data_IF_644722542788
#
_entry.id   IF_644722542788
#
_cell.length_a   1.000
_cell.length_b   1.000
_cell.length_c   1.000
_cell.angle_alpha   90.00
_cell.angle_beta   90.00
_cell.angle_gamma   90.00
#
_symmetry.space_group_name_H-M   'P 1'
#
loop_
_entity.id
_entity.type
_entity.pdbx_description
1 polymer ?
#
# COMPACT_ATOMS: atom_id res chain seq x y z
N UNK A 1 -24.35 22.36 -12.14
CA UNK A 1 -24.49 22.10 -11.13
C UNK A 1 -22.86 21.74 -10.29
N UNK A 2 -22.57 22.47 -9.06
CA UNK A 2 -21.28 22.16 -8.62
C UNK A 2 -21.17 20.89 -8.20
N UNK A 3 -20.31 19.94 -8.84
CA UNK A 3 -20.08 18.57 -8.44
C UNK A 3 -18.99 18.37 -7.40
N UNK A 4 -19.17 17.80 -6.44
CA UNK A 4 -18.10 17.22 -5.13
C UNK A 4 -17.03 17.25 -6.03
N UNK A 5 -15.69 18.12 -5.65
CA UNK A 5 -14.22 17.79 -5.85
C UNK A 5 -14.26 16.02 -5.68
N UNK A 6 -13.73 15.40 -6.03
CA UNK A 6 -12.88 13.89 -5.85
C UNK A 6 -11.63 14.27 -4.99
N UNK A 7 -11.42 14.12 -3.61
CA UNK A 7 -10.54 14.03 -2.78
C UNK A 7 -9.51 13.03 -3.27
N UNK A 8 -8.07 13.35 -2.80
CA UNK A 8 -6.89 12.58 -3.15
C UNK A 8 -6.50 11.15 -1.65
N UNK A 9 -7.14 10.40 -1.42
CA UNK A 9 -6.90 9.53 -0.53
C UNK A 9 -4.99 9.58 -0.07
N UNK A 10 -4.71 9.26 -1.27
CA UNK A 10 -3.05 9.52 -1.24
C UNK A 10 -2.48 9.33 -2.38
N UNK A 11 -1.09 9.84 -2.76
CA UNK A 11 0.08 9.17 -3.49
C UNK A 11 0.87 8.73 -2.66
N UNK A 12 1.31 7.45 -3.57
CA UNK A 12 1.92 6.64 -3.18
C UNK A 12 3.11 6.29 -4.16
N UNK A 13 4.35 6.63 -3.85
CA UNK A 13 5.83 6.21 -4.59
C UNK A 13 6.15 4.64 -4.41
N UNK A 14 6.02 4.27 -5.44
CA UNK A 14 6.52 2.73 -6.05
C UNK A 14 7.86 2.47 -6.17
N UNK A 15 8.44 2.20 -5.38
CA UNK A 15 10.25 1.89 -5.47
C UNK A 15 10.44 0.21 -5.83
N UNK A 16 11.34 0.09 -6.19
CA UNK A 16 11.81 -1.45 -6.47
C UNK A 16 12.99 -1.38 -5.63
N UNK A 17 12.89 -2.30 -4.13
CA UNK A 17 14.56 -2.76 -3.52
C UNK A 17 15.17 -4.03 -3.69
N UNK A 18 16.92 -4.17 -3.75
CA UNK A 18 17.16 -5.70 -3.99
C UNK A 18 17.84 -5.95 -2.72
N UNK A 19 18.80 -6.86 -2.56
CA UNK A 19 19.51 -7.23 -1.38
C UNK A 19 21.16 -6.73 -1.49
N UNK A 20 21.34 -5.98 -2.99
CA UNK A 20 21.88 -5.22 -2.93
C UNK A 20 21.98 -3.64 -2.28
N UNK A 21 20.71 -3.66 -2.67
CA UNK A 21 20.63 -2.46 -2.14
C UNK A 21 20.48 -1.85 -0.34
N UNK A 22 20.28 -3.05 0.10
CA UNK A 22 20.44 -3.45 1.39
C UNK A 22 21.65 -3.70 2.38
N UNK A 23 22.50 -3.57 1.13
CA UNK A 23 24.45 -3.70 1.40
C UNK A 23 24.85 -2.48 1.65
N UNK A 24 24.32 -1.32 1.06
CA UNK A 24 24.50 -0.06 0.98
C UNK A 24 23.62 1.00 1.47
N UNK A 25 23.89 1.50 2.54
CA UNK A 25 23.37 2.26 3.45
C UNK A 25 22.81 3.20 2.63
N UNK A 26 23.76 4.04 1.57
CA UNK A 26 23.75 5.38 0.65
C UNK A 26 22.70 5.04 -0.45
N UNK A 27 22.76 3.74 -0.75
CA UNK A 27 21.51 3.44 -1.88
C UNK A 27 20.36 3.50 -1.21
N UNK A 28 19.94 3.18 -0.28
CA UNK A 28 19.00 3.06 0.41
C UNK A 28 18.34 4.20 0.65
N UNK A 29 19.00 5.04 1.25
CA UNK A 29 19.08 6.15 1.61
C UNK A 29 18.30 7.26 0.47
N UNK A 30 19.04 7.11 -0.58
CA UNK A 30 19.08 8.08 -1.55
C UNK A 30 17.30 7.55 -2.43
N UNK A 31 17.18 6.09 -2.59
CA UNK A 31 15.54 5.55 -3.32
C UNK A 31 14.54 6.23 -2.08
N UNK A 32 14.84 5.93 -0.99
CA UNK A 32 13.79 6.40 -0.01
C UNK A 32 13.98 7.99 -0.45
N UNK A 33 14.81 8.26 -0.14
CA UNK A 33 14.61 10.01 -0.25
C UNK A 33 13.94 10.58 -1.57
N UNK A 34 14.30 9.82 -2.87
CA UNK A 34 13.38 9.87 -4.24
C UNK A 34 12.18 9.68 -3.77
N UNK A 35 11.53 8.83 -3.22
CA UNK A 35 10.63 8.36 -3.00
C UNK A 35 9.88 9.59 -2.12
N UNK A 36 10.31 9.96 -1.35
CA UNK A 36 9.74 11.45 -0.50
C UNK A 36 9.42 12.61 -1.14
N UNK A 37 10.50 12.54 -1.69
CA UNK A 37 10.93 13.96 -2.81
C UNK A 37 9.65 13.60 -4.05
N UNK A 38 9.35 12.53 -4.57
CA UNK A 38 8.27 12.69 -5.91
C UNK A 38 7.05 12.89 -5.17
N UNK A 39 6.95 12.07 -3.97
CA UNK A 39 5.21 12.55 -3.00
C UNK A 39 5.25 13.66 -2.90
N UNK A 40 5.88 14.37 -2.32
CA UNK A 40 5.94 15.96 -2.09
C UNK A 40 5.90 16.28 -3.15
N UNK A 41 6.01 16.58 -4.31
CA UNK A 41 6.58 17.19 -5.42
C UNK A 41 4.99 17.15 -6.12
N UNK A 42 4.18 15.76 -6.05
CA UNK A 42 2.89 15.50 -6.39
C UNK A 42 2.26 16.05 -5.77
N UNK A 43 2.16 15.63 -4.05
CA UNK A 43 1.72 16.52 -3.31
C UNK A 43 1.38 18.21 -3.57
N UNK A 44 2.42 19.13 -3.88
CA UNK A 44 2.05 20.42 -3.89
C UNK A 44 1.66 20.74 -5.13
N UNK A 45 2.04 20.18 -5.90
CA UNK A 45 0.75 20.05 -7.70
C UNK A 45 -0.13 19.87 -7.30
N UNK A 46 -0.43 18.26 -6.75
CA UNK A 46 -2.09 18.91 -6.34
C UNK A 46 -3.13 20.30 -5.47
N UNK A 47 -2.48 20.42 -4.77
CA UNK A 47 -2.39 21.72 -4.08
C UNK A 47 -2.89 22.47 -4.46
N UNK A 48 -1.73 22.63 -5.90
CA UNK A 48 -2.19 23.70 -6.21
C UNK A 48 -2.63 24.04 -7.42
N UNK A 49 -3.35 22.66 -7.61
CA UNK A 49 -4.69 22.56 -8.46
C UNK A 49 -6.06 22.44 -7.67
N UNK A 50 -6.18 22.89 -6.14
CA UNK A 50 -7.29 22.86 -5.54
C UNK A 50 -7.57 21.63 -4.83
N UNK A 51 -7.02 20.19 -4.68
CA UNK A 51 -7.12 19.46 -3.94
C UNK A 51 -6.97 19.50 -2.62
N UNK A 52 -7.04 18.37 -1.66
CA UNK A 52 -6.94 17.83 -0.46
C UNK A 52 -6.28 16.41 -0.70
N UNK A 53 -4.92 16.17 0.21
CA UNK A 53 -3.95 14.86 -0.29
C UNK A 53 -4.24 15.06 1.09
N UNK A 54 -4.22 13.57 1.46
CA UNK A 54 -4.51 12.90 3.01
C UNK A 54 -3.47 12.21 3.37
N UNK A 55 -2.82 11.50 2.44
CA UNK A 55 -1.39 10.38 2.79
C UNK A 55 -0.78 10.51 1.82
N UNK A 56 0.84 10.76 1.98
CA UNK A 56 1.77 9.75 1.56
C UNK A 56 2.55 8.72 1.81
N UNK A 57 2.64 7.86 0.58
CA UNK A 57 2.65 6.78 1.21
C UNK A 57 3.63 6.13 0.47
N UNK A 58 5.03 5.07 0.92
CA UNK A 58 5.74 4.34 -0.55
C UNK A 58 5.10 2.66 -0.28
N UNK A 59 5.31 2.19 -1.37
CA UNK A 59 5.52 0.93 -1.37
C UNK A 59 6.70 0.17 -2.26
N UNK A 60 6.86 -0.86 -2.08
CA UNK A 60 7.83 -1.49 -3.00
C UNK A 60 7.21 -2.69 -3.33
N UNK A 61 8.45 -3.88 -4.02
CA UNK A 61 8.53 -5.34 -4.33
C UNK A 61 8.28 -6.25 -2.87
N UNK A 62 7.96 -7.41 -3.08
CA UNK A 62 8.16 -8.11 -2.15
C UNK A 62 9.35 -8.06 -1.26
N UNK A 63 9.18 -7.49 -0.34
CA UNK A 63 10.25 -8.56 0.70
C UNK A 63 11.13 -8.87 0.94
N UNK A 64 10.67 -10.65 0.17
CA UNK A 64 11.39 -11.89 0.02
C UNK A 64 12.51 -11.25 -0.78
N UNK A 65 12.45 -10.37 -1.88
CA UNK A 65 13.72 -9.96 -2.43
C UNK A 65 14.44 -9.57 -2.00
N UNK A 66 14.88 -8.44 -1.04
CA UNK A 66 15.48 -7.60 -0.87
C UNK A 66 15.90 -8.08 0.95
N UNK A 67 14.92 -8.21 1.46
CA UNK A 67 15.38 -9.05 2.80
C UNK A 67 15.79 -10.29 3.15
N UNK A 68 17.03 -10.68 4.08
CA UNK A 68 17.34 -12.09 4.36
C UNK A 68 16.67 -12.51 5.46
N UNK A 69 15.38 -13.05 4.62
CA UNK A 69 14.47 -14.19 5.68
C UNK A 69 14.36 -15.09 6.19
N UNK A 70 15.57 -15.88 5.97
CA UNK A 70 15.79 -16.87 6.13
C UNK A 70 16.96 -16.63 7.43
N UNK A 71 17.37 -15.57 7.81
CA UNK A 71 18.22 -15.41 8.89
C UNK A 71 17.86 -13.92 10.00
N UNK A 72 17.47 -14.73 10.66
CA UNK A 72 16.74 -13.76 11.86
C UNK A 72 17.67 -12.65 12.16
N UNK A 73 19.14 -12.60 12.32
CA UNK A 73 19.96 -11.52 13.41
C UNK A 73 19.87 -10.95 11.91
N UNK A 74 20.27 -10.81 10.82
CA UNK A 74 20.40 -10.54 9.34
C UNK A 74 19.07 -9.68 9.36
N UNK A 75 17.89 -10.49 9.13
CA UNK A 75 16.21 -9.82 8.77
C UNK A 75 16.30 -8.76 9.86
N UNK A 76 16.73 -8.71 11.66
CA UNK A 76 16.04 -8.10 12.67
C UNK A 76 17.03 -6.21 12.09
N UNK A 77 18.40 -6.60 11.53
CA UNK A 77 19.10 -5.26 11.23
C UNK A 77 18.54 -4.48 10.03
N UNK A 78 18.04 -5.29 9.05
CA UNK A 78 17.68 -4.95 7.75
C UNK A 78 16.26 -3.76 7.97
N UNK A 79 15.77 -4.36 9.29
CA UNK A 79 14.44 -3.91 9.32
C UNK A 79 14.50 -2.34 10.29
N UNK A 80 15.65 -2.77 10.97
CA UNK A 80 16.26 -1.61 11.83
C UNK A 80 16.53 -0.43 10.73
N UNK A 81 17.19 -0.55 10.13
CA UNK A 81 17.77 -0.31 8.68
C UNK A 81 16.59 0.82 8.10
N UNK A 82 16.07 0.03 7.82
CA UNK A 82 14.89 0.77 6.70
C UNK A 82 13.93 1.37 7.70
N UNK A 83 13.62 1.20 9.40
CA UNK A 83 12.66 2.45 9.59
C UNK A 83 13.38 3.34 9.69
N UNK A 84 15.52 3.24 10.31
CA UNK A 84 15.93 4.66 10.86
C UNK A 84 16.34 5.68 9.37
N UNK A 85 15.82 4.94 8.45
CA UNK A 85 16.22 5.42 7.03
C UNK A 85 14.57 6.10 6.52
N UNK A 86 13.73 5.71 6.94
CA UNK A 86 12.24 6.14 6.56
C UNK A 86 11.81 7.00 7.76
N UNK A 87 12.44 7.15 8.92
CA UNK A 87 12.34 7.76 10.00
C UNK A 87 13.04 9.26 9.64
N UNK A 88 14.19 9.13 9.22
CA UNK A 88 15.19 10.33 8.55
C UNK A 88 14.26 11.42 7.44
N UNK A 89 14.08 10.26 6.86
CA UNK A 89 12.98 11.34 5.49
C UNK A 89 11.67 11.63 6.03
N UNK A 90 10.91 11.26 7.27
CA UNK A 90 9.60 11.44 7.87
C UNK A 90 8.75 10.65 6.92
N UNK A 91 8.77 9.20 6.33
CA UNK A 91 8.39 8.63 5.60
C UNK A 91 7.42 7.63 6.68
N UNK A 92 5.87 8.05 6.84
CA UNK A 92 5.62 7.29 8.43
C UNK A 92 4.77 5.76 7.01
N UNK A 93 3.82 6.00 6.34
CA UNK A 93 3.58 4.96 5.71
C UNK A 93 4.58 4.31 4.58
N UNK A 94 4.92 2.96 4.94
CA UNK A 94 5.66 1.88 4.22
C UNK A 94 5.07 0.60 3.88
N UNK A 95 4.98 0.27 3.17
CA UNK A 95 4.29 -1.40 2.58
C UNK A 95 5.72 -1.97 2.16
N UNK A 96 5.74 -3.54 2.57
CA UNK A 96 7.25 -3.97 2.19
C UNK A 96 6.40 -5.35 1.33
N UNK A 97 5.61 -4.81 0.77
CA UNK A 97 5.05 -5.42 -0.33
C UNK A 97 4.56 -7.36 0.14
N UNK A 98 4.54 -7.76 -0.78
CA UNK A 98 3.31 -8.99 -0.53
C UNK A 98 4.53 -10.49 -0.25
N UNK A 99 4.41 -11.08 1.50
CA UNK A 99 4.55 -11.93 1.04
C UNK A 99 4.37 -13.32 0.04
N UNK A 100 5.05 -14.02 -0.28
CA UNK A 100 4.90 -15.31 -1.58
C UNK A 100 5.00 -16.20 -0.87
N UNK A 101 5.69 -16.43 0.06
CA UNK A 101 6.54 -17.97 0.61
C UNK A 101 5.83 -18.04 2.37
N UNK A 102 5.52 -19.46 2.95
CA UNK A 102 5.48 -19.65 4.01
C UNK A 102 6.65 -18.97 4.90
N UNK A 103 7.73 -19.04 4.72
CA UNK A 103 8.88 -18.00 5.40
C UNK A 103 8.29 -17.15 5.32
N UNK A 104 8.33 -16.05 4.11
CA UNK A 104 7.77 -14.87 4.09
C UNK A 104 6.36 -14.29 5.02
N UNK A 105 5.47 -15.14 4.72
CA UNK A 105 4.36 -15.19 5.91
C UNK A 105 4.41 -15.38 7.58
N UNK A 106 5.63 -15.97 7.58
CA UNK A 106 6.20 -16.21 9.42
C UNK A 106 7.19 -14.91 9.83
N UNK A 107 7.77 -14.15 8.52
CA UNK A 107 8.23 -12.73 8.87
C UNK A 107 7.66 -11.57 9.21
N UNK A 108 5.90 -11.59 9.02
CA UNK A 108 4.95 -10.92 9.11
C UNK A 108 4.80 -10.01 10.21
N UNK A 109 4.36 -10.65 11.41
CA UNK A 109 4.55 -10.34 12.56
C UNK A 109 5.34 -9.33 12.74
N UNK A 110 6.35 -9.54 12.38
CA UNK A 110 7.66 -8.74 13.11
C UNK A 110 7.77 -7.59 12.23
N UNK A 111 7.34 -7.75 10.79
CA UNK A 111 7.58 -6.64 9.73
C UNK A 111 6.53 -5.49 10.64
N UNK A 112 4.94 -5.87 10.69
CA UNK A 112 4.40 -5.20 11.63
C UNK A 112 5.03 -4.39 12.54
N UNK A 113 5.25 -4.96 13.89
CA UNK A 113 6.31 -4.94 15.28
C UNK A 113 6.98 -3.68 14.71
N UNK A 114 7.56 -4.03 13.31
CA UNK A 114 9.26 -2.97 13.58
C UNK A 114 8.53 -1.16 13.52
N UNK A 115 7.39 -0.93 13.44
CA UNK A 115 6.91 0.14 12.72
C UNK A 115 5.15 0.23 13.05
N UNK A 116 4.40 1.49 13.30
CA UNK A 116 3.27 1.47 13.52
C UNK A 116 2.62 1.60 12.68
N UNK A 117 2.98 2.41 11.32
CA UNK A 117 2.68 2.30 9.85
C UNK A 117 3.42 1.43 9.07
N UNK A 118 3.35 0.42 9.28
CA UNK A 118 3.97 -0.18 8.24
C UNK A 118 2.78 -1.45 8.23
N UNK A 119 3.13 -1.80 6.52
CA UNK A 119 2.14 -3.11 6.37
C UNK A 119 2.88 -3.62 5.46
N UNK A 120 2.23 -5.18 5.37
CA UNK A 120 2.58 -5.95 4.14
C UNK A 120 1.39 -6.65 3.84
N UNK A 121 1.18 -7.59 2.27
CA UNK A 121 0.00 -8.39 1.96
C UNK A 121 0.77 -10.23 1.73
N UNK A 122 -0.53 -10.66 1.39
CA UNK A 122 0.03 -12.23 0.78
C UNK A 122 -0.59 -12.14 -0.18
N UNK A 123 -0.20 -12.41 -1.30
CA UNK A 123 -0.32 -12.63 -2.62
C UNK A 123 -0.73 -14.24 -3.03
N UNK A 124 -2.19 -14.42 -2.67
CA UNK A 124 -2.46 -16.22 -2.89
C UNK A 124 -2.36 -16.08 -4.20
N UNK A 125 -2.49 -15.42 -5.50
CA UNK A 125 -2.79 -15.63 -7.27
C UNK A 125 -1.85 -15.33 -7.61
N UNK A 126 -0.49 -15.35 -7.51
CA UNK A 126 0.63 -14.25 -8.77
C UNK A 126 0.58 -14.64 -9.99
N UNK A 127 -0.03 -15.84 -10.49
CA UNK A 127 0.02 -16.41 -12.04
C UNK A 127 -1.74 -15.19 -12.76
N UNK A 128 -2.29 -15.28 -11.83
CA UNK A 128 -3.63 -14.97 -12.11
C UNK A 128 -4.28 -16.52 -13.13
N UNK A 129 -3.87 -17.44 -13.01
CA UNK A 129 -4.48 -18.69 -13.89
C UNK A 129 -4.97 -19.89 -12.92
N UNK A 130 -6.07 -19.81 -12.91
CA UNK A 130 -6.98 -21.00 -12.17
C UNK A 130 -6.36 -22.61 -11.98
N UNK A 131 -5.73 -22.76 -13.05
CA UNK A 131 -4.73 -24.06 -13.05
C UNK A 131 -3.33 -24.39 -12.06
N UNK A 132 -3.41 -23.31 -11.31
CA UNK A 132 -2.49 -23.21 -9.86
C UNK A 132 -3.26 -23.42 -8.73
N UNK A 133 -4.70 -23.55 -8.62
CA UNK A 133 -5.26 -24.26 -7.48
C UNK A 133 -5.24 -25.55 -6.71
N UNK A 134 -4.20 -25.69 -6.39
CA UNK A 134 -3.69 -27.14 -5.73
C UNK A 134 -3.81 -27.17 -4.06
N UNK A 135 -3.37 -28.70 -3.62
CA UNK A 135 -2.76 -28.71 -2.35
C UNK A 135 -1.70 -27.83 -2.38
N UNK A 136 -0.82 -27.39 -2.72
CA UNK A 136 -0.10 -26.08 -2.37
C UNK A 136 -0.54 -24.77 -1.92
N UNK A 137 -1.42 -24.55 -3.27
CA UNK A 137 -2.28 -23.49 -2.60
C UNK A 137 -3.20 -22.92 -1.49
N UNK A 138 -3.77 -24.50 -1.70
CA UNK A 138 -4.59 -24.43 -0.21
C UNK A 138 -3.61 -24.61 1.39
N UNK A 139 -2.32 -25.30 1.70
CA UNK A 139 -1.50 -25.19 1.79
C UNK A 139 -0.96 -23.43 2.40
N UNK A 140 -0.39 -22.58 1.48
CA UNK A 140 -0.52 -20.75 1.24
C UNK A 140 -1.58 -20.68 2.11
N UNK A 141 -2.94 -20.59 1.62
CA UNK A 141 -4.03 -20.19 2.53
C UNK A 141 -3.92 -20.64 3.68
N UNK A 142 -3.77 -21.51 4.15
CA UNK A 142 -3.58 -22.04 5.43
C UNK A 142 -2.55 -21.44 6.02
N UNK A 143 -1.63 -21.41 5.49
CA UNK A 143 -0.51 -20.27 6.16
C UNK A 143 -1.26 -19.03 6.40
N UNK A 144 -1.34 -18.77 5.31
CA UNK A 144 -1.95 -17.03 5.57
C UNK A 144 -2.84 -17.23 6.70
N UNK A 145 -4.22 -17.58 7.10
CA UNK A 145 -4.86 -17.80 7.63
C UNK A 145 -4.28 -17.51 9.32
N UNK A 146 -3.48 -18.49 9.48
CA UNK A 146 -2.53 -18.19 10.63
C UNK A 146 -1.96 -17.16 10.42
N UNK A 147 -1.32 -16.53 10.06
CA UNK A 147 -0.63 -15.43 10.00
C UNK A 147 -1.79 -14.31 10.55
N UNK A 148 -2.40 -14.17 9.78
CA UNK A 148 -3.87 -13.30 10.07
C UNK A 148 -3.80 -13.36 11.41
N UNK A 149 -4.17 -14.83 12.20
CA UNK A 149 -4.45 -14.75 13.35
C UNK A 149 -3.34 -14.18 14.78
N UNK A 150 -2.23 -14.83 13.98
CA UNK A 150 -0.96 -14.40 14.42
C UNK A 150 -1.08 -12.62 14.43
N UNK A 151 -1.13 -11.92 13.53
CA UNK A 151 -1.12 -10.28 13.77
C UNK A 151 -2.30 -9.88 14.07
N UNK A 152 -3.35 -10.42 14.38
CA UNK A 152 -4.55 -9.72 15.12
C UNK A 152 -4.17 -9.94 16.27
N UNK A 153 -3.72 -10.98 16.89
CA UNK A 153 -3.06 -11.02 18.60
C UNK A 153 -1.90 -10.05 18.60
N UNK A 154 -1.44 -10.08 17.86
CA UNK A 154 -0.09 -8.85 17.93
C UNK A 154 -0.98 -7.81 18.30
N UNK A 155 -1.19 -7.22 16.99
CA UNK A 155 -2.47 -5.72 17.18
C UNK A 155 -3.41 -5.27 18.38
N UNK A 156 -3.96 -6.62 18.59
CA UNK A 156 -4.71 -6.26 19.85
C UNK A 156 -3.75 -6.12 20.97
N UNK A 157 -2.90 -6.61 21.24
CA UNK A 157 -1.93 -6.75 22.43
C UNK A 157 -1.63 -5.10 22.21
N UNK A 158 -0.79 -4.99 21.29
CA UNK A 158 0.03 -3.64 21.06
C UNK A 158 -1.55 -2.59 21.06
N UNK A 159 -2.16 -2.49 20.90
CA UNK A 159 -3.69 -2.03 20.95
C UNK A 159 -3.93 -1.69 22.20
N UNK A 160 -4.23 -2.35 22.86
CA UNK A 160 -4.37 -2.32 24.41
C UNK A 160 -3.65 -1.80 25.27
N UNK A 161 -1.84 -2.09 24.85
CA UNK A 161 -0.81 -1.74 25.93
C UNK A 161 -0.46 -0.51 25.76
N UNK A 162 -0.83 0.34 24.29
CA UNK A 162 0.13 1.63 23.83
C UNK A 162 -1.59 2.75 23.85
N UNK A 163 -2.33 1.91 24.18
CA UNK A 163 -3.56 3.57 23.99
C UNK A 163 -3.33 3.80 22.54
N UNK A 164 -3.43 2.92 21.73
CA UNK A 164 -2.99 3.69 19.83
C UNK A 164 -4.71 3.86 20.05
N UNK A 165 -5.18 5.20 19.84
CA UNK A 165 -6.19 6.02 18.80
C UNK A 165 -6.33 5.71 17.37
N UNK A 166 -7.32 4.57 17.04
CA UNK A 166 -7.50 4.78 15.73
C UNK A 166 -7.68 3.60 15.14
N UNK A 167 -8.75 3.17 14.40
CA UNK A 167 -9.37 1.71 13.66
C UNK A 167 -8.44 1.28 12.68
N UNK A 168 -6.81 2.17 12.43
CA UNK A 168 -6.17 1.33 11.07
C UNK A 168 -5.12 0.06 11.86
N UNK A 169 -5.38 -0.36 12.75
CA UNK A 169 -4.86 -1.63 13.50
C UNK A 169 -5.05 -2.73 12.49
N UNK A 170 -6.93 -2.88 12.52
CA UNK A 170 -7.29 -3.98 11.90
C UNK A 170 -6.78 -4.20 10.25
N UNK A 171 -5.68 -3.29 9.25
CA UNK A 171 -5.65 -2.96 7.76
C UNK A 171 -4.33 -3.48 7.98
N UNK A 172 -3.52 -3.38 8.55
CA UNK A 172 -2.08 -3.22 8.22
C UNK A 172 -1.35 -4.44 7.63
N UNK A 173 -2.34 -5.90 7.26
CA UNK A 173 -2.11 -7.01 7.03
C UNK A 173 -3.54 -7.25 6.26
N UNK A 174 -3.05 -7.95 4.81
CA UNK A 174 -4.42 -8.84 4.13
C UNK A 174 -4.14 -9.41 3.18
N UNK A 175 -4.75 -10.69 2.93
CA UNK A 175 -4.41 -11.32 1.35
C UNK A 175 -5.22 -11.16 0.39
N UNK A 176 -4.46 -11.12 -0.87
CA UNK A 176 -5.06 -10.46 -2.05
C UNK A 176 -4.90 -12.08 -2.86
N UNK A 177 -6.30 -11.32 -4.08
CA UNK A 177 -6.00 -12.44 -5.42
C UNK A 177 -6.31 -11.24 -6.36
N UNK A 178 -5.92 -11.51 -7.35
CA UNK A 178 -6.35 -10.75 -8.47
C UNK A 178 -5.99 -9.17 -8.83
N UNK A 179 -4.45 -8.81 -7.99
CA UNK A 179 -4.33 -7.65 -7.79
C UNK A 179 -3.24 -7.24 -8.60
N UNK A 180 -2.93 -6.49 -9.50
CA UNK A 180 -1.84 -6.24 -10.38
C UNK A 180 -0.97 -4.86 -9.28
N UNK A 181 0.46 -5.17 -9.46
CA UNK A 181 1.10 -4.31 -9.42
C UNK A 181 1.50 -2.99 -9.44
N UNK A 182 1.42 -1.80 -8.90
CA UNK A 182 1.09 -0.31 -8.97
C UNK A 182 -0.17 0.40 -8.74
N UNK A 183 -1.09 -0.95 -8.08
CA UNK A 183 -2.65 -0.25 -7.48
C UNK A 183 -2.45 0.51 -5.90
N UNK A 184 -2.67 1.44 -5.54
CA UNK A 184 -2.35 2.33 -4.46
C UNK A 184 -2.91 1.69 -3.27
N UNK A 185 -3.78 0.74 -3.50
CA UNK A 185 -4.75 0.18 -1.88
C UNK A 185 -4.07 -0.65 -0.87
N UNK A 186 -3.50 0.22 0.06
CA UNK A 186 -2.93 -0.95 0.97
C UNK A 186 -3.89 -1.94 1.74
N UNK A 187 -3.76 -2.79 2.19
CA UNK A 187 -2.24 -3.23 2.49
C UNK A 187 -1.69 -3.93 0.98
N UNK A 188 -2.01 -4.27 -0.15
CA UNK A 188 -2.08 -4.87 -1.09
C UNK A 188 -0.88 -3.84 -2.12
N UNK A 189 -1.01 -2.54 -2.23
CA UNK A 189 0.01 -1.87 -2.73
C UNK A 189 0.83 -2.90 -2.82
N UNK A 190 1.74 -2.75 -4.27
CA UNK A 190 3.42 -3.47 -4.47
C UNK A 190 3.81 -2.58 -5.33
N UNK A 191 4.84 -3.05 -5.48
CA UNK A 191 6.03 -2.59 -6.75
C UNK A 191 6.29 -4.11 -8.02
N UNK A 192 6.77 -3.36 -8.58
CA UNK A 192 7.07 -4.80 -9.72
C UNK A 192 8.45 -4.74 -9.61
N UNK A 193 9.29 -6.26 -9.01
CA UNK A 193 10.31 -6.09 -8.94
C UNK A 193 11.25 -5.86 -10.09
N UNK A 194 12.18 -5.26 -10.38
CA UNK A 194 13.36 -5.02 -11.48
C UNK A 194 12.69 -3.54 -12.27
N UNK A 195 11.26 -3.00 -11.82
CA UNK A 195 10.97 -2.40 -12.42
C UNK A 195 10.90 -0.67 -12.39
N UNK A 196 11.77 0.18 -13.21
CA UNK A 196 11.66 1.95 -12.65
C UNK A 196 10.60 2.22 -11.63
N UNK A 197 11.25 3.26 -10.46
CA UNK A 197 10.17 4.05 -9.74
C UNK A 197 9.16 4.53 -10.57
N UNK A 198 8.28 4.40 -9.62
CA UNK A 198 6.74 5.08 -10.13
C UNK A 198 5.94 5.62 -9.47
N UNK A 199 4.39 6.23 -9.84
CA UNK A 199 4.01 6.38 -8.22
C UNK A 199 2.37 6.03 -8.87
N UNK A 200 1.37 6.03 -7.54
CA UNK A 200 -0.08 5.78 -8.34
C UNK A 200 -0.82 6.83 -7.31
N UNK A 201 -1.98 7.48 -7.61
CA UNK A 201 -2.59 8.14 -6.77
C UNK A 201 -4.32 7.30 -6.90
N UNK A 202 -4.58 7.62 -5.28
CA UNK A 202 -5.61 7.02 -5.07
C UNK A 202 -6.92 7.99 -4.86
N UNK A 203 -7.70 7.90 -5.54
CA UNK A 203 -9.10 9.21 -5.14
C UNK A 203 -10.07 8.72 -4.42
N UNK A 204 -10.92 9.17 -3.19
CA UNK A 204 -12.24 9.12 -2.85
C UNK A 204 -13.34 10.02 -3.90
N UNK A 205 -14.17 9.24 -4.23
CA UNK A 205 -15.11 9.25 -5.48
C UNK A 205 -16.65 8.87 -4.89
N UNK A 206 -16.78 7.70 -3.62
CA UNK A 206 -17.70 8.12 -2.89
C UNK A 206 -19.21 9.27 -3.23
N UNK A 207 -18.77 10.06 -2.58
CA UNK A 207 -19.46 11.29 -1.93
C UNK A 207 -20.16 11.95 -3.65
N UNK A 208 -19.10 12.13 -4.57
CA UNK A 208 -19.72 12.59 -5.98
C UNK A 208 -20.88 11.70 -6.49
N UNK A 209 -20.27 10.48 -6.78
CA UNK A 209 -21.48 9.29 -7.10
C UNK A 209 -22.67 9.56 -6.03
N UNK A 210 -22.49 9.51 -4.62
CA UNK A 210 -23.44 9.85 -3.71
C UNK A 210 -24.57 11.22 -4.13
N UNK A 211 -23.70 12.05 -4.52
CA UNK A 211 -24.57 13.32 -5.01
C UNK A 211 -25.16 13.74 -6.27
N UNK A 212 -24.42 12.68 -7.06
CA UNK A 212 -25.02 12.95 -8.64
C UNK A 212 -25.91 11.87 -8.23
N UNK A 213 -26.69 10.93 -8.13
CA UNK A 213 -27.65 9.43 -7.78
C UNK A 213 -28.81 10.65 -6.76
N UNK A 214 -28.66 11.30 -5.75
CA UNK A 214 -29.22 12.08 -4.85
C UNK A 214 -29.97 13.47 -5.68
N UNK A 215 -29.24 14.01 -6.32
CA UNK A 215 -29.37 15.17 -6.51
C UNK A 215 -29.99 15.44 -8.44
N UNK A 216 -29.81 14.04 -9.23
CA UNK A 216 -30.24 14.20 -10.17
C UNK A 216 -31.64 13.69 -10.39
N UNK A 217 -32.76 14.31 -11.63
CA UNK A 217 -33.81 13.88 -10.89
C UNK A 217 -34.68 12.88 -12.36
N UNK A 218 -33.51 12.55 -13.04
CA UNK A 218 -33.57 11.41 -14.47
C UNK A 218 -33.66 10.27 -13.95
N UNK A 219 -33.96 9.23 -14.92
CA UNK A 219 -34.02 7.94 -14.88
C UNK A 219 -32.12 7.48 -14.47
N UNK A 220 -32.16 6.10 -14.43
CA UNK A 220 -30.78 5.80 -13.89
C UNK A 220 -29.38 5.60 -15.16
N UNK A 221 -30.30 5.50 -16.19
CA UNK A 221 -29.08 5.80 -17.68
C UNK A 221 -28.31 7.03 -17.49
N UNK A 222 -29.14 7.81 -16.91
CA UNK A 222 -28.74 9.42 -16.85
C UNK A 222 -28.07 9.46 -15.92
N UNK A 223 -27.94 9.25 -14.74
CA UNK A 223 -27.34 9.11 -13.38
C UNK A 223 -26.20 8.49 -14.34
N UNK A 224 -25.97 7.63 -14.17
CA UNK A 224 -24.76 7.00 -14.40
C UNK A 224 -24.22 7.75 -15.63
N UNK A 225 -24.64 8.27 -16.65
CA UNK A 225 -24.00 9.17 -17.34
C UNK A 225 -23.40 10.28 -17.14
N UNK A 226 -23.76 11.34 -16.10
CA UNK A 226 -23.69 12.15 -15.54
C UNK A 226 -22.45 11.80 -14.44
N UNK A 227 -22.79 10.96 -13.55
CA UNK A 227 -22.07 10.45 -13.10
C UNK A 227 -20.65 10.26 -13.26
N UNK A 228 -20.50 9.23 -14.90
CA UNK A 228 -19.06 8.97 -15.64
C UNK A 228 -18.68 10.14 -16.04
N UNK A 229 -19.37 11.18 -16.29
CA UNK A 229 -18.90 12.56 -17.10
C UNK A 229 -17.72 13.45 -15.80
N UNK A 230 -18.53 13.07 -14.72
CA UNK A 230 -18.14 14.29 -13.50
C UNK A 230 -16.86 13.58 -13.31
N UNK A 231 -16.70 12.23 -13.31
CA UNK A 231 -15.33 11.41 -12.88
C UNK A 231 -14.40 11.86 -13.88
N UNK A 232 -14.70 11.84 -15.15
CA UNK A 232 -13.64 11.85 -16.01
C UNK A 232 -12.79 13.20 -15.79
N UNK A 233 -13.95 14.22 -15.76
CA UNK A 233 -13.53 15.69 -15.67
C UNK A 233 -12.36 15.57 -14.02
N UNK A 234 -12.76 15.10 -13.56
CA UNK A 234 -12.09 15.50 -12.50
C UNK A 234 -10.89 14.28 -12.15
N UNK A 235 -10.81 12.91 -13.39
CA UNK A 235 -9.49 12.79 -13.24
C UNK A 235 -8.44 13.35 -14.01
N UNK A 236 -9.33 14.07 -15.64
CA UNK A 236 -7.94 14.94 -16.09
C UNK A 236 -7.54 16.32 -15.25
N UNK A 237 -8.50 17.10 -14.12
CA UNK A 237 -7.84 17.56 -13.55
C UNK A 237 -6.83 17.17 -12.54
N UNK A 238 -6.74 15.69 -11.73
CA UNK A 238 -6.10 15.23 -11.13
C UNK A 238 -4.17 14.64 -12.36
N UNK A 239 -4.54 14.71 -13.48
CA UNK A 239 -3.43 14.21 -14.15
C UNK A 239 -2.75 15.21 -15.34
N UNK A 240 -3.40 16.41 -15.60
CA UNK A 240 -3.15 17.48 -16.48
C UNK A 240 -2.14 18.86 -15.37
#
# INVERSE_FOLDING_TARGET
MVVTRVKVRTVTSLMCLTREVMRDDGELDRIIEQGVKNNKTMESELVARGFEVQSLRISTNSFEDYLSIDDDHKFAQELELIRNTLSRHGANFFNFGPARSAIGLSRVPSLLESMELAFASCDLLPSQSLDEIDLAWMGKVADCCSTLADVHRLLYYVQNMKCLQGGSNNFRFCAFANAPHGIPFFPVSYHKSGSPPSFSIALENAELVREVFSNEPHDEATRVQTCMQSLKHELELVTL
#
